data_IF_076536477321
#
_entry.id   IF_076536477321
#
_cell.length_a   1.000
_cell.length_b   1.000
_cell.length_c   1.000
_cell.angle_alpha   90.00
_cell.angle_beta   90.00
_cell.angle_gamma   90.00
#
_symmetry.space_group_name_H-M   'P 1'
#
loop_
_entity.id
_entity.type
_entity.pdbx_description
1 polymer ?
#
# COMPACT_ATOMS: atom_id res chain seq x y z
N UNK A 1 -23.92 -43.67 -50.88
CA UNK A 1 -23.31 -44.64 -51.25
C UNK A 1 -22.09 -44.41 -51.50
N UNK A 2 -20.55 -44.46 -51.67
CA UNK A 2 -20.34 -45.34 -50.74
C UNK A 2 -19.52 -44.87 -49.68
N UNK A 3 -18.99 -45.19 -48.36
CA UNK A 3 -18.00 -44.97 -47.41
C UNK A 3 -16.21 -45.15 -48.38
N UNK A 4 -15.57 -45.00 -47.82
CA UNK A 4 -13.66 -45.32 -47.57
C UNK A 4 -12.92 -44.97 -47.19
N UNK A 5 -12.95 -45.54 -45.72
CA UNK A 5 -12.14 -44.84 -44.55
C UNK A 5 -10.68 -45.33 -45.26
N UNK A 6 -9.14 -44.80 -44.82
CA UNK A 6 -8.41 -45.81 -45.42
C UNK A 6 -7.14 -44.53 -44.26
N UNK A 7 -6.65 -45.08 -43.35
CA UNK A 7 -5.24 -45.05 -42.78
C UNK A 7 -4.40 -45.94 -42.59
N UNK A 8 -3.32 -45.50 -43.08
CA UNK A 8 -2.46 -46.23 -42.78
C UNK A 8 -1.21 -45.78 -42.24
N UNK A 9 -0.87 -46.18 -41.00
CA UNK A 9 0.08 -46.14 -39.58
C UNK A 9 1.32 -46.65 -39.82
N UNK A 10 2.34 -47.05 -39.19
CA UNK A 10 3.60 -46.80 -39.18
C UNK A 10 4.45 -46.24 -40.39
N UNK A 11 6.09 -45.92 -39.38
CA UNK A 11 6.86 -46.23 -38.21
C UNK A 11 8.20 -45.76 -38.66
N UNK A 12 9.02 -45.67 -37.92
CA UNK A 12 9.50 -45.76 -36.44
C UNK A 12 10.72 -44.80 -35.77
N UNK A 13 10.95 -44.85 -34.75
CA UNK A 13 12.14 -44.87 -33.93
C UNK A 13 13.48 -43.86 -33.72
N UNK A 14 13.09 -42.62 -32.73
CA UNK A 14 14.25 -42.53 -31.96
C UNK A 14 14.00 -42.59 -30.22
N UNK A 15 14.46 -43.36 -29.91
CA UNK A 15 13.70 -43.78 -28.63
C UNK A 15 14.82 -42.82 -27.79
N UNK A 16 14.27 -43.15 -26.27
CA UNK A 16 14.90 -42.78 -24.83
C UNK A 16 15.08 -41.68 -24.28
N UNK A 17 13.94 -40.82 -23.36
CA UNK A 17 13.68 -39.66 -22.36
C UNK A 17 12.84 -39.99 -21.51
N UNK A 18 12.81 -41.57 -20.77
CA UNK A 18 11.95 -41.43 -19.87
C UNK A 18 12.69 -40.69 -18.40
N UNK A 19 12.06 -39.30 -18.59
CA UNK A 19 12.77 -38.40 -17.15
C UNK A 19 11.61 -38.66 -16.50
N UNK A 20 11.20 -39.03 -15.53
CA UNK A 20 9.84 -39.13 -14.87
C UNK A 20 9.70 -37.64 -13.88
N UNK A 21 8.30 -37.24 -13.93
CA UNK A 21 8.50 -35.92 -13.02
C UNK A 21 9.53 -35.65 -11.66
N UNK A 22 10.72 -35.34 -11.72
CA UNK A 22 11.50 -34.73 -10.70
C UNK A 22 10.41 -33.78 -9.80
N UNK A 23 9.39 -34.43 -9.07
CA UNK A 23 9.32 -33.74 -7.72
C UNK A 23 9.76 -32.98 -6.74
N UNK A 24 10.81 -31.87 -7.28
CA UNK A 24 11.35 -30.81 -6.00
C UNK A 24 10.42 -29.79 -5.28
N UNK A 25 9.85 -30.38 -5.04
CA UNK A 25 9.40 -29.41 -3.71
C UNK A 25 10.05 -29.25 -3.06
N UNK A 26 10.61 -28.06 -3.28
CA UNK A 26 12.09 -27.36 -2.36
C UNK A 26 11.86 -26.02 -2.54
N UNK A 27 10.80 -25.30 -2.33
CA UNK A 27 10.48 -23.73 -1.74
C UNK A 27 10.01 -23.88 -0.77
N UNK A 28 10.26 -24.21 0.50
CA UNK A 28 10.03 -24.19 1.99
C UNK A 28 10.68 -22.59 1.84
N UNK A 29 10.28 -21.61 2.65
CA UNK A 29 10.84 -20.28 3.03
C UNK A 29 11.82 -21.13 4.51
N UNK A 30 13.14 -20.39 3.78
CA UNK A 30 14.00 -20.72 5.12
C UNK A 30 13.23 -20.76 6.94
N UNK A 31 12.73 -20.89 7.59
CA UNK A 31 12.84 -21.01 9.18
C UNK A 31 13.56 -19.96 9.67
N UNK A 32 13.24 -18.91 10.02
CA UNK A 32 14.14 -17.98 10.42
C UNK A 32 14.36 -18.15 11.83
N UNK A 33 15.19 -19.10 12.25
CA UNK A 33 15.49 -19.05 13.74
C UNK A 33 15.40 -17.84 14.68
N UNK A 34 14.92 -17.69 15.33
CA UNK A 34 14.92 -16.57 16.04
C UNK A 34 16.40 -17.08 17.31
N UNK A 35 17.15 -16.07 16.81
CA UNK A 35 18.55 -16.21 17.40
C UNK A 35 18.44 -15.37 18.82
N UNK A 36 17.95 -16.42 20.22
CA UNK A 36 18.56 -16.68 21.67
C UNK A 36 19.32 -16.16 21.64
N UNK A 37 19.65 -14.61 21.96
CA UNK A 37 20.96 -13.70 22.39
C UNK A 37 19.96 -12.45 23.54
N UNK A 38 20.04 -13.59 25.13
CA UNK A 38 20.60 -12.81 25.91
C UNK A 38 20.54 -11.28 25.92
N UNK A 39 20.38 -10.38 27.20
CA UNK A 39 20.45 -9.64 27.76
C UNK A 39 19.80 -7.75 27.79
N UNK A 40 18.46 -8.05 28.47
CA UNK A 40 18.54 -6.60 29.56
C UNK A 40 17.81 -6.86 30.78
N UNK A 41 18.05 -7.07 32.12
CA UNK A 41 17.63 -6.81 33.31
C UNK A 41 16.29 -6.31 33.68
N UNK A 42 15.35 -6.98 33.39
CA UNK A 42 14.09 -6.88 34.74
C UNK A 42 13.79 -8.02 35.24
N UNK A 43 14.23 -8.08 36.59
CA UNK A 43 13.87 -8.00 37.50
C UNK A 43 12.32 -7.96 38.34
N UNK A 44 11.96 -9.52 37.56
CA UNK A 44 10.72 -9.89 38.76
C UNK A 44 10.52 -11.67 39.13
N UNK A 45 11.44 -11.41 39.91
CA UNK A 45 10.69 -12.62 40.65
C UNK A 45 10.44 -12.12 42.37
N UNK A 46 8.92 -12.36 41.93
CA UNK A 46 8.33 -12.95 43.29
C UNK A 46 7.45 -14.04 42.72
N UNK A 47 7.12 -15.25 43.19
CA UNK A 47 6.46 -15.55 44.65
C UNK A 47 5.10 -16.11 44.02
N UNK A 48 5.41 -17.34 43.84
CA UNK A 48 4.92 -18.42 44.42
C UNK A 48 3.97 -18.79 45.21
N UNK A 49 3.14 -20.27 44.34
CA UNK A 49 2.29 -21.08 45.53
C UNK A 49 1.06 -20.27 45.46
N UNK A 50 0.07 -21.13 44.99
CA UNK A 50 -1.61 -21.54 45.52
C UNK A 50 -2.55 -20.56 45.68
N UNK A 51 -3.36 -20.67 44.61
CA UNK A 51 -4.38 -20.53 45.09
C UNK A 51 -5.07 -20.75 43.71
N UNK A 52 -6.14 -21.78 44.41
CA UNK A 52 -7.05 -22.57 43.32
C UNK A 52 -8.99 -21.58 43.83
N UNK A 53 -8.78 -20.39 44.31
CA UNK A 53 -9.76 -19.80 44.44
C UNK A 53 -10.19 -18.30 43.98
N UNK A 54 -9.35 -17.93 42.57
CA UNK A 54 -9.52 -16.98 42.03
C UNK A 54 -9.85 -16.95 40.70
N UNK A 55 -11.37 -18.08 40.75
CA UNK A 55 -12.11 -18.23 39.14
C UNK A 55 -12.89 -16.83 38.63
N UNK A 56 -13.59 -16.13 39.75
CA UNK A 56 -14.24 -15.34 38.93
C UNK A 56 -14.04 -13.82 38.43
N UNK A 57 -12.94 -13.23 39.45
CA UNK A 57 -12.39 -12.32 38.80
C UNK A 57 -11.79 -11.76 37.86
N UNK A 58 -10.48 -13.19 37.40
CA UNK A 58 -9.93 -13.34 36.29
C UNK A 58 -10.50 -13.42 35.15
N UNK A 59 -11.49 -14.12 35.13
CA UNK A 59 -12.50 -14.43 34.01
C UNK A 59 -13.39 -13.10 33.39
N UNK A 60 -13.94 -12.08 34.46
CA UNK A 60 -14.48 -11.09 34.08
C UNK A 60 -13.52 -10.11 32.84
N UNK A 61 -11.92 -10.11 34.14
CA UNK A 61 -11.46 -9.10 33.50
C UNK A 61 -10.23 -9.57 32.09
N UNK A 62 -10.34 -10.72 31.87
CA UNK A 62 -9.95 -11.49 30.54
C UNK A 62 -10.83 -10.98 29.66
N UNK A 63 -12.20 -11.11 29.57
CA UNK A 63 -13.23 -10.94 29.16
C UNK A 63 -13.18 -9.63 28.25
N UNK A 64 -12.98 -8.13 29.61
CA UNK A 64 -13.39 -6.99 29.11
C UNK A 64 -11.83 -6.81 28.17
N UNK A 65 -10.49 -7.45 28.65
CA UNK A 65 -9.55 -6.84 27.26
C UNK A 65 -9.65 -7.64 26.65
N UNK A 66 -11.04 -8.58 25.70
CA UNK A 66 -10.65 -9.18 24.68
C UNK A 66 -12.04 -8.26 23.94
N UNK A 67 -12.68 -7.57 25.15
CA UNK A 67 -13.87 -6.72 23.84
C UNK A 67 -13.04 -5.32 23.28
N UNK A 68 -12.40 -5.02 24.35
CA UNK A 68 -11.37 -3.81 23.78
C UNK A 68 -10.35 -3.89 22.83
N UNK A 69 -9.46 -4.93 22.35
CA UNK A 69 -9.26 -5.58 21.78
C UNK A 69 -9.96 -5.27 20.59
N UNK A 70 -11.15 -5.98 20.32
CA UNK A 70 -11.94 -6.48 19.61
C UNK A 70 -12.46 -4.74 18.47
N UNK A 71 -12.62 -3.91 19.52
CA UNK A 71 -13.02 -2.44 19.14
C UNK A 71 -11.50 -1.93 18.66
N UNK A 72 -10.98 -2.09 19.29
CA UNK A 72 -9.55 -1.36 18.77
C UNK A 72 -9.20 -1.95 16.99
N UNK A 73 -9.52 -3.03 17.06
CA UNK A 73 -9.03 -4.04 15.83
C UNK A 73 -9.99 -3.22 14.92
N UNK A 74 -11.38 -3.06 15.28
CA UNK A 74 -12.20 -2.61 14.37
C UNK A 74 -12.39 -1.07 13.96
N UNK A 75 -11.70 -0.57 15.27
CA UNK A 75 -11.39 0.97 14.77
C UNK A 75 -10.09 1.24 14.21
N UNK A 76 -8.88 0.60 13.77
CA UNK A 76 -8.07 0.31 12.95
C UNK A 76 -8.46 -0.03 11.51
N UNK A 77 -8.87 -1.09 11.34
CA UNK A 77 -9.84 -1.46 10.17
C UNK A 77 -10.23 -0.34 9.56
N UNK A 78 -11.28 0.52 10.12
CA UNK A 78 -12.14 1.72 9.55
C UNK A 78 -10.84 2.85 9.07
N UNK A 79 -9.87 3.63 10.22
CA UNK A 79 -9.09 4.00 9.74
C UNK A 79 -7.94 3.80 8.71
N UNK A 80 -7.66 2.66 8.35
CA UNK A 80 -6.86 2.34 7.37
C UNK A 80 -8.00 2.41 5.91
N UNK A 81 -9.41 1.55 5.97
CA UNK A 81 -10.42 2.23 5.33
C UNK A 81 -10.12 3.66 4.23
N UNK A 82 -10.28 4.62 5.53
CA UNK A 82 -10.63 5.75 5.25
C UNK A 82 -9.38 6.47 4.94
N UNK A 83 -7.85 5.96 4.97
CA UNK A 83 -6.61 6.44 4.61
C UNK A 83 -6.38 5.68 2.94
N UNK A 84 -7.10 4.85 2.85
CA UNK A 84 -7.18 4.12 1.82
C UNK A 84 -7.83 4.74 1.10
N UNK A 85 -9.39 5.25 0.64
CA UNK A 85 -9.99 5.82 0.48
C UNK A 85 -9.55 7.28 -0.17
N UNK A 86 -9.14 7.93 0.73
CA UNK A 86 -8.12 9.22 0.74
C UNK A 86 -7.23 8.80 -0.03
N UNK A 87 -6.11 8.42 -0.21
CA UNK A 87 -5.35 7.75 -0.96
C UNK A 87 -5.67 7.68 -2.53
N UNK A 88 -6.49 6.99 -2.71
CA UNK A 88 -7.26 6.71 -3.92
C UNK A 88 -7.42 7.74 -4.36
N UNK A 89 -8.71 8.75 -3.60
CA UNK A 89 -9.23 10.23 -4.05
C UNK A 89 -7.75 11.08 -4.61
N UNK A 90 -6.73 10.79 -4.06
CA UNK A 90 -5.73 12.07 -3.90
C UNK A 90 -4.81 11.69 -5.51
N UNK A 91 -4.96 10.55 -5.53
CA UNK A 91 -4.19 9.55 -6.84
C UNK A 91 -5.10 10.40 -8.03
N UNK A 92 -6.42 10.06 -7.91
CA UNK A 92 -7.10 10.59 -8.82
C UNK A 92 -7.30 11.66 -9.09
N UNK A 93 -7.35 12.42 -8.29
CA UNK A 93 -7.23 13.98 -8.31
C UNK A 93 -5.84 14.51 -8.71
N UNK A 94 -4.64 14.31 -8.30
CA UNK A 94 -3.82 14.39 -8.96
C UNK A 94 -3.65 14.22 -10.40
N UNK A 95 -3.53 13.28 -10.84
CA UNK A 95 -4.16 13.12 -12.56
C UNK A 95 -5.01 13.78 -13.28
N UNK A 96 -6.38 14.10 -12.63
CA UNK A 96 -6.93 14.81 -13.49
C UNK A 96 -6.42 16.37 -13.49
N UNK A 97 -5.82 16.86 -12.37
CA UNK A 97 -5.35 18.15 -12.23
C UNK A 97 -4.12 18.25 -13.07
N UNK A 98 -3.15 16.59 -13.43
CA UNK A 98 -2.16 16.81 -14.18
C UNK A 98 -2.81 16.87 -16.12
N UNK A 99 -3.77 16.57 -16.16
CA UNK A 99 -4.63 16.82 -17.14
C UNK A 99 -5.31 18.34 -17.58
N UNK A 100 -4.93 18.88 -16.74
CA UNK A 100 -5.26 20.73 -16.45
C UNK A 100 -6.66 20.67 -16.45
N UNK A 101 -7.50 20.04 -15.86
CA UNK A 101 -9.24 20.42 -15.86
C UNK A 101 -8.98 20.75 -14.12
N UNK A 102 -10.27 21.25 -13.99
CA UNK A 102 -10.64 22.03 -12.59
C UNK A 102 -10.82 21.00 -11.48
N UNK A 103 -10.21 21.20 -10.18
CA UNK A 103 -10.74 20.03 -8.83
C UNK A 103 -12.22 19.64 -8.91
N UNK A 104 -13.05 20.51 -9.45
CA UNK A 104 -14.05 20.40 -9.60
C UNK A 104 -14.94 19.19 -10.48
N UNK A 105 -13.77 19.12 -11.68
CA UNK A 105 -13.81 17.84 -12.65
C UNK A 105 -13.49 16.64 -11.55
N UNK A 106 -12.46 16.86 -10.95
CA UNK A 106 -11.91 15.84 -10.03
C UNK A 106 -13.43 15.12 -9.24
N UNK A 107 -13.55 15.82 -8.08
CA UNK A 107 -15.04 15.68 -7.90
C UNK A 107 -15.76 14.21 -8.45
N UNK A 108 -16.37 15.12 -9.64
CA UNK A 108 -17.19 14.76 -10.07
C UNK A 108 -17.13 13.20 -10.56
N UNK A 109 -15.52 13.03 -11.60
CA UNK A 109 -14.95 11.61 -11.56
C UNK A 109 -14.88 10.42 -10.32
N UNK A 110 -14.70 11.08 -9.17
CA UNK A 110 -14.51 10.55 -7.73
C UNK A 110 -15.91 10.49 -7.42
N UNK A 111 -16.60 11.08 -7.87
CA UNK A 111 -18.02 10.78 -7.26
C UNK A 111 -18.52 8.93 -7.75
N UNK A 112 -17.90 8.21 -8.42
CA UNK A 112 -18.49 6.72 -8.24
C UNK A 112 -16.88 6.33 -8.60
N UNK A 113 -16.18 6.43 -7.28
CA UNK A 113 -14.60 5.66 -6.99
C UNK A 113 -14.74 4.01 -7.65
N UNK A 114 -15.81 3.12 -7.37
CA UNK A 114 -15.54 1.98 -7.68
C UNK A 114 -15.42 1.30 -9.28
N UNK A 115 -15.99 2.76 -9.69
CA UNK A 115 -15.98 2.30 -11.23
C UNK A 115 -14.44 2.70 -12.03
N UNK A 116 -13.81 2.93 -11.04
CA UNK A 116 -12.27 3.50 -11.26
C UNK A 116 -11.83 2.61 -11.20
N UNK A 117 -11.87 1.66 -9.97
CA UNK A 117 -10.81 0.68 -9.87
C UNK A 117 -10.44 -0.41 -10.65
N UNK A 118 -9.55 -0.73 -10.86
CA UNK A 118 -9.20 -2.27 -10.87
C UNK A 118 -9.66 -3.38 -10.15
N UNK A 119 -9.70 -4.33 -10.72
CA UNK A 119 -10.11 -6.00 -10.32
C UNK A 119 -9.45 -6.24 -8.41
N UNK A 120 -8.09 -5.58 -7.96
CA UNK A 120 -7.39 -5.09 -7.35
C UNK A 120 -7.41 -4.30 -6.63
N UNK A 121 -8.41 -3.46 -6.55
CA UNK A 121 -8.59 -2.29 -6.28
C UNK A 121 -7.43 -0.59 -6.10
N UNK A 122 -7.20 -0.94 -7.46
CA UNK A 122 -5.98 -0.03 -7.72
C UNK A 122 -6.84 0.83 -8.46
N UNK A 123 -6.44 2.67 -8.65
CA UNK A 123 -7.14 3.43 -9.81
C UNK A 123 -5.89 3.01 -10.81
N UNK A 124 -7.26 2.75 -11.89
CA UNK A 124 -6.72 2.10 -13.42
C UNK A 124 -6.97 3.70 -14.05
N UNK A 125 -6.08 4.01 -15.11
CA UNK A 125 -5.79 4.83 -15.29
C UNK A 125 -6.61 5.05 -16.72
N UNK A 126 -7.29 3.70 -17.54
CA UNK A 126 -7.71 3.91 -18.42
C UNK A 126 -9.51 4.46 -18.32
N UNK A 127 -9.50 3.27 -17.21
CA UNK A 127 -11.02 3.76 -16.40
C UNK A 127 -11.11 5.49 -16.12
N UNK A 128 -10.40 6.00 -15.43
CA UNK A 128 -10.37 7.10 -14.97
C UNK A 128 -9.76 8.21 -16.27
N UNK A 129 -9.37 7.70 -17.48
CA UNK A 129 -9.53 8.60 -18.78
C UNK A 129 -10.58 8.67 -19.42
N UNK A 130 -11.48 7.86 -19.29
CA UNK A 130 -12.56 7.77 -20.08
C UNK A 130 -13.87 8.43 -19.26
N UNK A 131 -13.94 7.92 -18.17
CA UNK A 131 -14.84 8.74 -16.72
C UNK A 131 -14.35 10.26 -17.17
N UNK A 132 -13.24 10.54 -17.29
CA UNK A 132 -13.06 12.30 -17.06
C UNK A 132 -13.50 12.59 -18.40
N UNK A 133 -13.07 11.91 -19.58
CA UNK A 133 -13.98 12.08 -21.08
C UNK A 133 -15.66 12.04 -20.66
N UNK A 134 -16.13 11.26 -20.17
CA UNK A 134 -17.85 11.51 -20.09
C UNK A 134 -17.90 12.83 -19.81
N UNK A 135 -17.29 12.86 -17.95
CA UNK A 135 -17.89 14.37 -17.19
C UNK A 135 -17.53 15.51 -18.07
N UNK A 136 -16.57 15.64 -18.94
CA UNK A 136 -16.22 16.55 -19.62
C UNK A 136 -16.93 16.80 -20.64
N UNK A 137 -17.14 15.75 -21.45
CA UNK A 137 -18.50 15.56 -22.29
C UNK A 137 -19.90 16.36 -22.20
N UNK A 138 -20.47 15.69 -20.98
CA UNK A 138 -21.89 16.42 -19.96
C UNK A 138 -21.39 17.74 -19.57
N UNK A 139 -21.00 17.97 -18.84
CA UNK A 139 -20.89 19.39 -18.44
C UNK A 139 -19.78 20.64 -19.11
N UNK A 140 -19.35 20.05 -20.01
CA UNK A 140 -19.00 21.33 -20.77
C UNK A 140 -17.42 22.06 -20.53
N UNK A 141 -16.87 21.41 -19.33
CA UNK A 141 -15.64 21.48 -18.64
C UNK A 141 -14.01 22.14 -19.52
N UNK A 142 -14.34 23.83 -19.54
CA UNK A 142 -12.72 23.94 -20.19
C UNK A 142 -11.69 23.54 -19.71
N UNK A 143 -10.56 23.46 -20.03
CA UNK A 143 -9.21 23.21 -19.26
C UNK A 143 -8.94 24.44 -18.83
N UNK A 144 -7.94 24.94 -17.30
CA UNK A 144 -7.45 24.97 -16.63
C UNK A 144 -5.96 25.91 -17.43
N UNK A 145 -6.12 27.01 -17.66
CA UNK A 145 -4.34 27.42 -17.97
C UNK A 145 -3.38 27.51 -17.34
N UNK A 146 -2.14 26.73 -17.35
CA UNK A 146 -1.64 26.32 -16.34
C UNK A 146 -0.66 27.63 -16.25
N UNK A 147 -0.64 27.84 -14.94
CA UNK A 147 0.38 29.17 -14.57
C UNK A 147 2.13 28.48 -14.90
N UNK A 148 2.74 29.20 -15.62
CA UNK A 148 3.93 28.54 -15.58
C UNK A 148 4.92 28.18 -14.44
N UNK A 149 5.37 27.33 -14.42
CA UNK A 149 6.05 26.54 -12.76
C UNK A 149 6.98 27.68 -12.55
N UNK A 150 7.68 28.07 -11.00
CA UNK A 150 8.48 28.94 -10.91
C UNK A 150 9.66 28.15 -11.30
N UNK A 151 11.04 28.72 -12.13
CA UNK A 151 11.91 28.18 -12.47
C UNK A 151 12.74 28.14 -10.96
N UNK A 152 12.74 26.80 -10.72
CA UNK A 152 13.39 26.58 -9.06
C UNK A 152 15.18 26.62 -9.22
N UNK A 153 15.82 26.66 -10.67
CA UNK A 153 16.81 27.00 -10.92
C UNK A 153 17.27 28.78 -11.23
N UNK A 154 16.08 29.44 -11.32
CA UNK A 154 16.59 30.87 -10.94
C UNK A 154 16.12 31.62 -9.22
N UNK A 155 17.53 31.05 -8.91
CA UNK A 155 17.60 31.74 -7.26
C UNK A 155 18.60 30.34 -6.74
N UNK A 156 18.89 29.21 -7.09
CA UNK A 156 19.94 28.72 -6.33
C UNK A 156 21.25 29.31 -7.06
N UNK A 157 21.46 30.56 -6.55
CA UNK A 157 23.02 30.65 -6.58
C UNK A 157 24.08 29.53 -6.07
N UNK A 158 24.37 28.62 -6.66
CA UNK A 158 25.77 27.44 -6.56
C UNK A 158 26.54 28.06 -7.96
N UNK A 159 27.17 29.37 -7.08
CA UNK A 159 28.36 30.13 -7.04
C UNK A 159 29.07 30.64 -6.08
N UNK A 160 29.96 29.99 -6.06
CA UNK A 160 31.19 30.16 -4.56
C UNK A 160 30.88 31.24 -3.93
N UNK A 161 31.05 31.02 -2.28
CA UNK A 161 31.50 32.49 -2.01
C UNK A 161 30.57 32.98 -0.28
N UNK A 162 31.99 31.82 0.43
CA UNK A 162 31.39 32.13 2.16
C UNK A 162 30.85 33.48 2.61
N UNK A 163 30.02 33.08 3.08
CA UNK A 163 30.04 34.24 4.82
C UNK A 163 29.09 33.36 5.43
N UNK A 164 29.53 33.21 6.90
CA UNK A 164 29.23 32.03 7.91
C UNK A 164 27.67 32.08 8.15
N UNK A 165 26.51 31.48 7.84
CA UNK A 165 25.37 31.63 8.89
C UNK A 165 25.68 32.16 10.07
N UNK A 166 24.97 33.10 10.80
CA UNK A 166 25.37 33.44 12.22
C UNK A 166 23.99 32.70 12.68
N UNK A 167 24.89 31.65 13.28
CA UNK A 167 23.81 30.44 14.09
C UNK A 167 22.99 31.43 15.43
N UNK A 168 21.74 30.71 15.62
CA UNK A 168 21.28 31.31 17.10
C UNK A 168 22.06 30.85 18.27
N UNK A 169 22.86 29.76 18.15
CA UNK A 169 24.18 29.78 19.20
C UNK A 169 25.01 30.84 19.45
N UNK A 170 24.96 32.07 18.61
CA UNK A 170 25.56 33.31 19.11
C UNK A 170 24.58 34.64 19.81
N UNK A 171 23.18 34.33 19.19
CA UNK A 171 22.24 35.20 20.01
C UNK A 171 22.28 34.93 21.52
N UNK A 172 22.34 33.80 22.00
CA UNK A 172 22.32 33.47 23.57
C UNK A 172 23.89 33.91 24.63
N UNK A 173 25.01 34.03 23.84
CA UNK A 173 26.02 34.49 24.36
C UNK A 173 26.43 35.92 24.93
N UNK A 174 25.64 36.85 24.20
CA UNK A 174 25.87 38.46 24.58
C UNK A 174 25.33 39.10 25.80
N UNK A 175 24.67 38.30 26.44
CA UNK A 175 24.14 39.45 27.59
C UNK A 175 24.97 38.85 28.77
N UNK A 176 25.98 39.33 29.09
CA UNK A 176 26.09 39.76 30.67
C UNK A 176 27.50 41.06 30.43
#
# INVERSE_FOLDING_TARGET
>A
MTTTDDTPQHGADAQAGHSGPASTDDNRPPASEPNDQHGDDTDDRDDAEQDDDADDGSRSNREKRYRLRLRDAERQRDELADTLTRTRQAIVSSVVAGSGYAPKVAELVTADMDKLLDDNGIPDAEKIVSSLAAVVADYGFARQPRTPAPNLQQGSTNGGGGAGKASWAGAIKGSE
#
